data_IF_503034433662
#
_entry.id   IF_503034433662
#
_cell.length_a   1.000
_cell.length_b   1.000
_cell.length_c   1.000
_cell.angle_alpha   90.00
_cell.angle_beta   90.00
_cell.angle_gamma   90.00
#
_symmetry.space_group_name_H-M   'P 1'
#
loop_
_entity.id
_entity.type
_entity.pdbx_description
1 polymer ?
#
# COMPACT_ATOMS: atom_id res chain seq x y z
N UNK A 1 6.21 15.73 4.37
CA UNK A 1 5.88 14.62 5.09
C UNK A 1 4.79 15.02 6.33
N UNK A 2 5.01 16.20 6.88
CA UNK A 2 3.73 16.43 7.98
C UNK A 2 2.46 16.53 7.78
N UNK A 3 1.87 16.45 6.22
CA UNK A 3 0.36 16.03 6.32
C UNK A 3 0.24 14.70 7.10
N UNK A 4 1.48 13.47 6.26
CA UNK A 4 1.16 11.68 6.57
C UNK A 4 1.27 11.81 7.84
N UNK A 5 2.61 12.91 8.70
CA UNK A 5 2.47 12.30 10.02
C UNK A 5 1.52 12.61 11.31
N UNK A 6 0.29 13.16 10.33
CA UNK A 6 -0.94 13.41 11.27
C UNK A 6 -2.26 12.94 10.78
N UNK A 7 -2.12 12.60 9.72
CA UNK A 7 -3.18 11.85 8.87
C UNK A 7 -2.81 9.80 8.27
N UNK A 8 -4.36 9.75 8.45
CA UNK A 8 -3.81 8.07 8.06
C UNK A 8 -4.17 8.09 6.58
N UNK A 9 -4.93 8.88 6.01
CA UNK A 9 -5.01 9.24 4.74
C UNK A 9 -4.37 10.71 3.97
N UNK A 10 -4.21 10.60 2.90
CA UNK A 10 -3.41 11.77 2.22
C UNK A 10 -4.06 12.09 0.72
N UNK A 11 -5.11 12.53 0.14
CA UNK A 11 -5.53 12.71 -1.18
C UNK A 11 -4.11 13.43 -2.07
N UNK A 12 -3.94 13.40 -3.13
CA UNK A 12 -2.59 14.21 -3.80
C UNK A 12 -4.07 13.99 -5.10
N UNK A 13 -4.05 15.48 -5.40
CA UNK A 13 -5.34 15.52 -6.58
C UNK A 13 -4.77 16.72 -7.26
N UNK A 14 -4.83 17.22 -8.70
CA UNK A 14 -4.84 17.69 -9.64
C UNK A 14 -4.71 17.86 -10.87
N UNK A 15 -4.53 19.00 -11.90
CA UNK A 15 -4.81 18.18 -13.23
C UNK A 15 -3.40 17.83 -14.17
N UNK A 16 -4.25 16.76 -14.81
CA UNK A 16 -3.31 15.88 -15.91
C UNK A 16 -1.73 16.80 -16.18
N UNK A 17 -0.50 15.79 -15.47
CA UNK A 17 0.10 16.84 -15.82
C UNK A 17 1.59 17.81 -14.76
N UNK A 18 0.47 18.13 -14.06
CA UNK A 18 0.72 18.28 -12.81
C UNK A 18 1.69 18.49 -12.07
N UNK A 19 2.38 17.11 -11.98
CA UNK A 19 3.15 16.60 -11.57
C UNK A 19 3.33 15.79 -10.18
N UNK A 20 1.73 15.37 -9.58
CA UNK A 20 1.24 14.28 -8.79
C UNK A 20 2.31 13.18 -8.74
N UNK A 21 2.46 12.15 -10.13
CA UNK A 21 3.31 11.02 -10.22
C UNK A 21 4.20 11.17 -9.82
N UNK A 22 5.41 12.23 -9.86
CA UNK A 22 6.70 12.58 -9.88
C UNK A 22 7.06 12.94 -8.23
N UNK A 23 5.87 13.73 -8.10
CA UNK A 23 5.55 14.20 -6.31
C UNK A 23 5.99 12.96 -5.65
N UNK A 24 4.64 11.94 -5.75
CA UNK A 24 5.04 10.51 -5.05
C UNK A 24 6.15 9.89 -5.11
N UNK A 25 6.46 9.70 -6.76
CA UNK A 25 7.27 8.34 -6.61
C UNK A 25 8.59 8.81 -6.95
N UNK A 26 9.10 9.92 -7.26
CA UNK A 26 10.29 10.63 -7.14
C UNK A 26 10.76 11.82 -6.01
N UNK A 27 9.56 11.79 -4.95
CA UNK A 27 9.81 13.50 -3.62
C UNK A 27 9.20 11.83 -2.61
N UNK A 28 8.29 11.66 -2.63
CA UNK A 28 7.83 11.14 -1.39
C UNK A 28 8.01 10.04 -1.27
N UNK A 29 8.25 9.44 -2.42
CA UNK A 29 8.72 7.59 -1.79
C UNK A 29 9.89 7.68 -1.39
N UNK A 30 10.77 8.02 -2.30
CA UNK A 30 12.43 8.31 -1.52
C UNK A 30 12.44 8.54 -0.38
N UNK A 31 11.60 10.05 0.08
CA UNK A 31 12.07 10.02 1.56
C UNK A 31 11.81 9.44 2.74
N UNK A 32 10.47 8.80 1.93
CA UNK A 32 10.40 7.29 3.21
C UNK A 32 10.88 6.40 3.16
N UNK A 33 11.75 5.61 2.30
CA UNK A 33 12.84 4.61 2.34
C UNK A 33 14.04 5.37 3.01
N UNK A 34 14.42 7.04 2.84
CA UNK A 34 15.64 7.65 3.39
C UNK A 34 14.85 7.45 5.01
N UNK A 35 14.27 7.31 5.54
CA UNK A 35 14.32 7.43 6.78
C UNK A 35 13.85 8.54 7.55
N UNK A 36 13.66 9.91 7.13
CA UNK A 36 12.64 10.63 7.15
C UNK A 36 11.59 11.13 7.66
N UNK A 37 10.91 9.97 7.95
CA UNK A 37 10.11 9.61 9.31
C UNK A 37 10.17 9.49 10.25
N UNK A 38 10.99 9.79 11.46
CA UNK A 38 11.90 9.33 12.60
C UNK A 38 10.71 8.81 13.35
N UNK A 39 9.10 9.07 13.55
CA UNK A 39 8.41 8.19 14.41
C UNK A 39 7.80 7.18 13.64
N UNK A 40 7.92 6.92 12.41
CA UNK A 40 7.61 5.75 11.75
C UNK A 40 8.80 4.26 10.94
N UNK A 41 9.89 5.18 11.31
CA UNK A 41 11.26 4.21 10.76
C UNK A 41 11.17 4.38 9.68
N UNK A 42 11.76 3.25 9.19
CA UNK A 42 12.41 3.24 7.55
C UNK A 42 11.19 1.85 7.32
N UNK A 43 10.83 1.39 8.37
CA UNK A 43 9.84 0.04 7.64
C UNK A 43 8.50 0.39 6.41
N UNK A 44 8.77 1.26 5.80
CA UNK A 44 7.41 1.22 5.01
C UNK A 44 7.58 0.37 3.70
N UNK A 45 5.85 -0.27 4.17
CA UNK A 45 5.77 -1.17 3.09
C UNK A 45 4.99 -0.48 1.66
N UNK A 46 5.14 -0.27 0.66
CA UNK A 46 4.58 0.16 -0.27
C UNK A 46 3.89 -0.73 -1.68
N UNK A 47 2.83 -0.42 -1.30
CA UNK A 47 2.14 -1.45 -2.77
C UNK A 47 1.35 0.01 -3.53
N UNK A 48 1.80 -0.47 -5.07
CA UNK A 48 1.13 0.80 -6.31
C UNK A 48 0.59 -0.32 -6.79
N UNK A 49 -0.60 0.48 -7.31
CA UNK A 49 -1.90 -0.34 -8.30
C UNK A 49 -2.29 0.60 -9.44
N UNK A 50 -2.57 0.71 -10.19
CA UNK A 50 -4.21 1.45 -10.75
C UNK A 50 -4.70 0.68 -10.95
N UNK A 51 -6.11 0.90 -10.41
CA UNK A 51 -7.76 1.13 -10.22
C UNK A 51 -8.18 0.08 -11.53
N UNK A 52 -7.80 0.43 -12.66
CA UNK A 52 -8.51 -0.14 -14.09
C UNK A 52 -9.63 -0.80 -13.57
N UNK A 53 -10.44 -1.61 -14.06
CA UNK A 53 -11.68 -2.51 -14.15
C UNK A 53 -11.84 -2.99 -13.32
N UNK A 54 -10.78 -3.42 -12.11
CA UNK A 54 -11.62 -4.11 -10.82
C UNK A 54 -10.56 -3.66 -9.90
N UNK A 55 -11.02 -2.26 -9.17
CA UNK A 55 -9.99 -1.89 -8.17
C UNK A 55 -9.49 -2.73 -7.25
N UNK A 56 -10.62 -3.86 -6.82
CA UNK A 56 -10.11 -4.34 -5.51
C UNK A 56 -9.46 -5.37 -5.80
N UNK A 57 -9.47 -6.45 -6.64
CA UNK A 57 -8.20 -7.22 -7.19
C UNK A 57 -7.00 -6.64 -7.75
N UNK A 58 -6.93 -5.71 -8.51
CA UNK A 58 -5.82 -4.81 -8.56
C UNK A 58 -5.24 -4.69 -6.94
N UNK A 59 -5.89 -3.91 -6.10
CA UNK A 59 -5.43 -3.51 -5.10
C UNK A 59 -4.71 -4.82 -4.31
N UNK A 60 -5.53 -6.39 -4.18
CA UNK A 60 -5.82 -7.52 -3.86
C UNK A 60 -4.18 -7.59 -3.97
N UNK A 61 -3.83 -7.76 -5.75
CA UNK A 61 -2.86 -8.21 -6.18
C UNK A 61 -1.22 -7.71 -5.78
N UNK A 62 -1.40 -6.51 -5.81
CA UNK A 62 -0.50 -5.43 -5.39
C UNK A 62 0.07 -5.43 -3.57
N UNK A 63 -0.79 -5.86 -2.96
CA UNK A 63 -0.33 -6.19 -1.31
C UNK A 63 -0.36 -7.38 -1.37
N UNK A 64 -0.14 -8.70 -2.26
CA UNK A 64 0.52 -10.03 -2.48
C UNK A 64 1.73 -10.20 -3.06
N UNK A 65 2.68 -8.85 -2.91
CA UNK A 65 3.78 -9.00 -2.58
C UNK A 65 5.04 -9.33 -1.52
N UNK A 66 6.15 -9.47 -1.34
CA UNK A 66 6.39 -9.93 -0.29
C UNK A 66 7.05 -8.81 0.36
N UNK A 67 7.27 -7.61 -0.38
CA UNK A 67 7.62 -6.50 0.43
C UNK A 67 6.35 -5.56 1.01
N UNK A 68 5.20 -6.14 1.10
CA UNK A 68 4.15 -5.54 1.18
C UNK A 68 3.24 -6.81 2.50
N UNK A 69 2.46 -7.34 2.02
CA UNK A 69 1.95 -8.98 2.80
C UNK A 69 1.76 -10.25 2.14
N UNK A 70 2.80 -10.20 1.36
CA UNK A 70 2.49 -11.65 0.36
C UNK A 70 3.77 -13.01 1.24
N UNK A 71 3.34 -14.05 0.89
CA UNK A 71 4.52 -15.07 1.54
C UNK A 71 5.38 -15.27 0.47
N UNK A 72 6.30 -16.38 0.67
CA UNK A 72 7.06 -17.10 -0.63
C UNK A 72 6.29 -17.41 -1.84
N UNK A 73 6.81 -17.97 -2.73
CA UNK A 73 6.44 -17.78 -4.21
C UNK A 73 5.19 -19.03 -4.08
N UNK A 74 5.10 -20.37 -3.32
CA UNK A 74 4.30 -21.32 -3.21
C UNK A 74 2.90 -20.95 -2.64
N UNK A 75 2.20 -19.68 -2.06
CA UNK A 75 1.21 -19.02 -1.60
C UNK A 75 0.56 -18.10 -2.48
N UNK A 76 0.71 -17.82 -3.70
CA UNK A 76 1.21 -16.70 -3.96
C UNK A 76 -0.71 -16.32 -4.65
N UNK A 77 -1.57 -17.39 -5.53
CA UNK A 77 -2.46 -17.51 -5.96
C UNK A 77 -3.88 -17.41 -5.19
N UNK A 78 -3.07 -18.51 -3.86
CA UNK A 78 -4.91 -18.22 -3.08
C UNK A 78 -4.55 -17.22 -2.10
N UNK A 79 -3.38 -16.68 -1.56
CA UNK A 79 -2.98 -15.30 -0.84
C UNK A 79 -3.50 -14.17 -1.14
N UNK A 80 -3.60 -14.01 -2.44
CA UNK A 80 -4.22 -12.71 -3.06
C UNK A 80 -6.12 -12.81 -3.79
N UNK A 81 -6.51 -13.99 -3.43
CA UNK A 81 -7.89 -14.39 -3.26
C UNK A 81 -8.15 -13.98 -1.75
N UNK A 82 -7.73 -14.53 -0.40
CA UNK A 82 -7.68 -14.42 0.10
C UNK A 82 -7.98 -12.68 0.61
N UNK A 83 -7.02 -12.08 0.43
CA UNK A 83 -6.58 -10.72 0.31
C UNK A 83 -7.87 -10.18 -0.52
N UNK A 84 -7.90 -10.28 -1.37
CA UNK A 84 -9.18 -10.08 -2.14
C UNK A 84 -10.74 -10.11 -1.31
N UNK A 85 -11.23 -11.03 -0.53
CA UNK A 85 -12.65 -11.78 -0.30
C UNK A 85 -11.90 -10.28 1.31
N UNK A 86 -11.55 -10.36 1.87
CA UNK A 86 -10.93 -9.68 3.02
C UNK A 86 -11.31 -8.01 2.77
N UNK A 87 -10.63 -7.63 1.52
CA UNK A 87 -10.90 -6.24 1.03
C UNK A 87 -12.40 -6.13 1.01
N UNK A 88 -13.06 -7.40 0.88
CA UNK A 88 -14.42 -7.18 -0.06
C UNK A 88 -15.42 -7.31 1.06
N UNK A 89 -14.70 -7.48 2.30
CA UNK A 89 -15.96 -8.11 3.59
C UNK A 89 -16.52 -6.51 3.84
N UNK A 90 -15.64 -5.90 3.94
CA UNK A 90 -16.37 -4.72 4.44
C UNK A 90 -15.36 -3.10 4.71
N UNK A 91 -15.91 -2.33 5.73
CA UNK A 91 -15.17 -0.93 5.01
C UNK A 91 -13.39 -0.91 5.66
N UNK A 92 -13.29 -2.65 6.46
CA UNK A 92 -11.87 -1.98 7.35
C UNK A 92 -11.51 -3.15 6.72
N UNK A 93 -11.64 -3.53 5.69
CA UNK A 93 -11.07 -4.85 5.08
C UNK A 93 -9.56 -4.22 4.66
N UNK A 94 -9.13 -3.25 4.52
CA UNK A 94 -7.43 -3.30 4.66
C UNK A 94 -7.09 -3.07 5.69
N UNK A 95 -7.12 -3.12 6.74
CA UNK A 95 -7.00 -3.49 8.10
C UNK A 95 -6.76 -4.85 8.74
N UNK A 96 -7.85 -5.45 8.35
CA UNK A 96 -7.60 -6.47 8.60
C UNK A 96 -7.09 -7.85 7.76
N UNK A 97 -6.47 -7.16 6.55
CA UNK A 97 -6.20 -7.77 5.27
C UNK A 97 -4.60 -7.90 6.03
N UNK A 98 -4.06 -6.56 6.59
CA UNK A 98 -3.05 -6.28 7.10
C UNK A 98 -2.33 -7.10 8.38
N UNK A 99 -3.53 -6.96 9.27
CA UNK A 99 -3.61 -8.04 10.72
C UNK A 99 -3.13 -9.44 9.87
N UNK A 100 -3.97 -9.68 9.10
CA UNK A 100 -3.68 -11.48 9.09
C UNK A 100 -2.20 -11.37 8.02
N UNK A 101 -1.56 -10.30 7.53
CA UNK A 101 -0.46 -11.01 7.03
C UNK A 101 0.63 -11.25 7.59
N UNK A 102 0.90 -11.55 9.19
CA UNK A 102 1.84 -11.55 9.67
C UNK A 102 2.81 -10.93 9.63
N UNK A 103 2.91 -10.17 9.82
CA UNK A 103 4.17 -9.20 9.31
C UNK A 103 5.35 -9.67 10.48
N UNK A 104 6.70 -9.55 10.39
CA UNK A 104 7.56 -9.55 11.19
C UNK A 104 7.65 -8.19 11.60
N UNK A 105 7.78 -7.95 13.21
CA UNK A 105 7.76 -6.96 14.02
C UNK A 105 8.88 -6.04 13.94
#
# INVERSE_FOLDING_TARGET
LRKLRRNRFVGVVGTSGSGKSSLVRAGLLPALHGGFMTKAGSSWRIAVLRPGHDPIGNLARALNTPEVFGAPQSEFIDQATIIEATLRRGDLGLVEAMRQARLPQ
#
